data_IF_029279006471
#
_entry.id   IF_029279006471
#
_cell.length_a   1.000
_cell.length_b   1.000
_cell.length_c   1.000
_cell.angle_alpha   90.00
_cell.angle_beta   90.00
_cell.angle_gamma   90.00
#
_symmetry.space_group_name_H-M   'P 1'
#
loop_
_entity.id
_entity.type
_entity.pdbx_description
1 polymer ?
#
# COMPACT_ATOMS: atom_id res chain seq x y z
N UNK A 1 41.10 68.73 16.93
CA UNK A 1 40.32 67.27 17.40
C UNK A 1 41.40 66.15 17.61
N UNK A 2 40.97 65.53 18.38
CA UNK A 2 41.74 65.29 19.65
C UNK A 2 41.93 63.76 19.26
N UNK A 3 43.41 63.01 19.50
CA UNK A 3 43.38 61.81 19.27
C UNK A 3 42.45 60.73 20.91
N UNK A 4 41.82 61.57 21.30
CA UNK A 4 41.56 60.63 22.68
C UNK A 4 39.98 59.93 22.03
N UNK A 5 38.95 60.76 21.20
CA UNK A 5 38.31 60.15 20.95
C UNK A 5 38.06 59.02 19.84
N UNK A 6 38.71 58.97 18.60
CA UNK A 6 39.23 57.99 18.11
C UNK A 6 39.40 56.37 18.55
N UNK A 7 39.76 56.36 20.04
CA UNK A 7 40.49 55.29 20.82
C UNK A 7 39.37 54.54 21.37
N UNK A 8 37.89 55.55 21.70
CA UNK A 8 37.02 55.06 22.27
C UNK A 8 36.08 54.49 21.14
N UNK A 9 35.78 55.13 19.88
CA UNK A 9 35.16 54.82 18.65
C UNK A 9 35.71 52.97 18.22
N UNK A 10 36.96 52.88 18.64
CA UNK A 10 37.53 51.78 18.28
C UNK A 10 37.54 50.67 19.58
N UNK A 11 37.14 50.90 20.42
CA UNK A 11 36.77 49.87 21.58
C UNK A 11 35.10 49.82 21.34
N UNK A 12 34.45 50.51 21.18
CA UNK A 12 32.65 50.28 21.04
C UNK A 12 32.47 49.23 20.06
N UNK A 13 32.98 49.92 19.10
CA UNK A 13 33.17 49.04 17.59
C UNK A 13 33.58 47.50 18.14
N UNK A 14 34.86 47.01 18.64
CA UNK A 14 35.63 46.00 18.97
C UNK A 14 33.56 45.26 19.79
N UNK A 15 33.43 45.61 20.45
CA UNK A 15 32.38 45.10 21.59
C UNK A 15 31.25 44.96 20.72
N UNK A 16 30.67 45.73 20.00
CA UNK A 16 29.96 45.47 18.76
C UNK A 16 30.07 44.74 17.89
N UNK A 17 31.11 43.96 17.34
CA UNK A 17 31.40 43.25 16.57
C UNK A 17 31.70 41.76 17.51
N UNK A 18 31.81 41.72 18.72
CA UNK A 18 31.98 40.97 19.88
C UNK A 18 30.34 40.57 19.80
N UNK A 19 29.09 41.15 20.47
CA UNK A 19 28.15 41.39 20.11
C UNK A 19 27.33 40.41 19.18
N UNK A 20 27.91 41.20 18.18
CA UNK A 20 26.91 40.75 16.78
C UNK A 20 27.51 39.18 16.59
N UNK A 21 29.09 38.95 17.14
CA UNK A 21 29.40 37.08 16.41
C UNK A 21 28.76 36.41 17.69
N UNK A 22 28.56 36.51 19.13
CA UNK A 22 27.55 36.17 19.67
C UNK A 22 26.27 35.90 19.47
N UNK A 23 25.53 36.90 18.94
CA UNK A 23 23.72 36.90 18.78
C UNK A 23 24.31 35.84 17.21
N UNK A 24 25.32 35.80 16.42
CA UNK A 24 25.49 34.48 15.49
C UNK A 24 25.39 33.19 15.74
N UNK A 25 26.20 33.01 17.07
CA UNK A 25 26.28 31.83 17.56
C UNK A 25 25.11 31.85 18.20
N UNK A 26 24.64 32.13 18.99
CA UNK A 26 23.26 31.78 19.90
C UNK A 26 22.26 31.58 18.50
N UNK A 27 21.91 32.01 17.49
CA UNK A 27 21.30 31.84 16.63
C UNK A 27 21.02 30.61 15.39
N UNK A 28 22.55 30.50 15.41
CA UNK A 28 22.86 29.25 14.98
C UNK A 28 22.99 27.93 15.74
N UNK A 29 22.95 28.26 16.99
CA UNK A 29 22.70 27.14 18.33
C UNK A 29 21.24 26.67 18.01
N UNK A 30 20.75 27.61 18.36
CA UNK A 30 18.63 28.05 18.29
C UNK A 30 18.52 27.27 16.90
N UNK A 31 18.85 27.60 15.95
CA UNK A 31 18.75 26.88 14.45
C UNK A 31 18.63 25.31 14.63
N UNK A 32 19.86 25.00 15.30
CA UNK A 32 20.05 23.60 15.26
C UNK A 32 19.16 22.96 16.52
N UNK A 33 18.67 23.36 17.37
CA UNK A 33 17.55 22.76 18.79
C UNK A 33 16.83 22.70 17.79
N UNK A 34 16.37 23.55 16.86
CA UNK A 34 14.44 23.82 16.78
C UNK A 34 14.60 22.60 15.34
N UNK A 35 15.65 22.14 14.36
CA UNK A 35 16.03 21.32 13.81
C UNK A 35 15.79 19.92 14.27
N UNK A 36 16.47 20.31 15.49
CA UNK A 36 16.56 18.57 16.00
C UNK A 36 15.35 17.94 16.69
N UNK A 37 14.46 19.06 17.33
CA UNK A 37 13.14 18.66 18.07
C UNK A 37 12.27 18.54 16.93
N UNK A 38 12.01 19.35 16.10
CA UNK A 38 11.32 19.00 14.66
C UNK A 38 11.49 17.51 14.09
N UNK A 39 12.98 16.86 14.24
CA UNK A 39 12.98 15.49 13.67
C UNK A 39 12.56 14.03 14.97
N UNK A 40 12.74 15.32 16.14
CA UNK A 40 12.69 13.92 17.40
C UNK A 40 10.61 14.10 17.52
N UNK A 41 10.20 15.31 17.16
CA UNK A 41 8.93 15.28 17.55
C UNK A 41 8.06 14.65 16.08
N UNK A 42 8.43 14.16 15.12
CA UNK A 42 7.58 13.16 14.11
C UNK A 42 7.29 12.13 14.95
N UNK A 43 5.92 11.40 15.12
CA UNK A 43 5.72 10.30 15.66
C UNK A 43 5.76 9.08 14.97
N UNK A 44 6.33 8.08 15.17
CA UNK A 44 6.58 6.98 14.67
C UNK A 44 4.98 6.33 14.15
N UNK A 45 4.64 7.18 13.08
CA UNK A 45 4.08 6.22 12.56
C UNK A 45 3.77 5.04 11.97
N UNK A 46 3.87 4.34 12.25
CA UNK A 46 3.55 2.89 11.61
C UNK A 46 2.34 2.94 10.16
N UNK A 47 3.77 3.58 9.40
CA UNK A 47 2.38 3.08 8.33
C UNK A 47 1.91 2.08 7.96
N UNK A 48 1.14 1.54 8.39
CA UNK A 48 0.56 -0.04 7.90
C UNK A 48 -0.19 0.13 6.56
N UNK A 49 1.04 -0.05 5.58
CA UNK A 49 0.01 -0.29 4.22
C UNK A 49 -0.58 -1.34 4.17
N UNK A 50 -1.87 -1.32 4.45
CA UNK A 50 -2.74 -1.98 4.39
C UNK A 50 -3.50 -2.46 2.76
N UNK A 51 -2.73 -1.19 2.08
CA UNK A 51 -2.59 -1.33 0.56
C UNK A 51 -1.07 -2.28 0.49
N UNK A 52 -1.05 -2.93 0.37
CA UNK A 52 0.08 -3.38 -0.12
C UNK A 52 0.19 -3.85 -1.72
N UNK A 53 -0.12 -2.89 -2.89
CA UNK A 53 -0.06 -2.64 -4.12
C UNK A 53 1.03 -3.18 -4.83
N UNK A 54 0.99 -3.88 -5.51
CA UNK A 54 2.36 -4.67 -6.89
C UNK A 54 2.44 -3.59 -7.21
N UNK A 55 2.25 -2.52 -7.47
CA UNK A 55 3.14 -1.14 -8.26
C UNK A 55 2.64 -0.22 -7.81
N UNK A 56 3.22 1.18 -7.62
CA UNK A 56 3.03 2.24 -7.63
C UNK A 56 2.26 2.94 -8.74
N UNK A 57 2.40 2.36 -10.15
CA UNK A 57 1.28 2.73 -11.03
C UNK A 57 0.13 2.27 -10.79
N UNK A 58 -0.63 3.20 -10.62
CA UNK A 58 -2.21 2.59 -10.62
C UNK A 58 -2.73 1.29 -11.54
N UNK A 59 -2.33 1.89 -12.88
CA UNK A 59 -2.62 0.90 -14.54
C UNK A 59 -1.82 -0.14 -14.32
N UNK A 60 -0.24 -0.64 -13.83
CA UNK A 60 0.23 -1.51 -13.59
C UNK A 60 0.36 -2.69 -12.38
N UNK A 61 -0.68 -1.77 -11.64
CA UNK A 61 -1.00 -2.75 -10.26
C UNK A 61 -2.56 -3.57 -10.72
N UNK A 62 -3.47 -2.66 -11.40
CA UNK A 62 -4.39 -2.97 -11.50
C UNK A 62 -4.00 -4.07 -12.71
N UNK A 63 -3.32 -4.28 -13.94
CA UNK A 63 -3.01 -5.19 -15.43
C UNK A 63 -2.57 -6.52 -14.51
N UNK A 64 -1.37 -6.67 -12.95
CA UNK A 64 -0.81 -7.29 -12.61
C UNK A 64 -1.79 -8.02 -11.11
N UNK A 65 -2.88 -7.39 -10.97
CA UNK A 65 -3.65 -7.83 -9.85
C UNK A 65 -4.79 -8.49 -10.63
N UNK A 66 -4.81 -7.97 -11.74
CA UNK A 66 -6.14 -8.75 -12.98
C UNK A 66 -5.30 -10.24 -13.38
N UNK A 67 -3.94 -10.60 -13.88
CA UNK A 67 -3.23 -11.02 -14.14
C UNK A 67 -3.05 -12.44 -13.27
N UNK A 68 -2.86 -12.00 -11.49
CA UNK A 68 -2.96 -12.58 -10.87
C UNK A 68 -4.15 -13.54 -10.44
N UNK A 69 -5.10 -12.99 -10.52
CA UNK A 69 -6.80 -13.45 -10.03
C UNK A 69 -6.85 -14.75 -11.12
N UNK A 70 -6.88 -13.60 -12.15
CA UNK A 70 -7.30 -14.34 -13.79
C UNK A 70 -6.36 -15.85 -13.58
N UNK A 71 -4.95 -16.32 -13.16
CA UNK A 71 -3.81 -17.28 -13.23
C UNK A 71 -4.95 -18.17 -11.68
N UNK A 72 -5.21 -17.41 -10.69
CA UNK A 72 -5.49 -18.29 -9.64
C UNK A 72 -6.99 -18.75 -9.99
N UNK A 73 -7.87 -17.70 -10.51
CA UNK A 73 -9.08 -18.36 -10.19
C UNK A 73 -9.20 -19.58 -11.68
N UNK A 74 -7.93 -19.71 -12.82
CA UNK A 74 -8.23 -21.02 -13.42
C UNK A 74 -7.54 -21.63 -12.75
N UNK A 75 -6.39 -21.67 -11.97
CA UNK A 75 -5.75 -22.85 -11.49
C UNK A 75 -6.33 -23.54 -10.33
N UNK A 76 -7.52 -22.78 -9.39
CA UNK A 76 -7.92 -23.31 -8.42
C UNK A 76 -9.07 -24.27 -8.78
N UNK A 77 -10.34 -23.27 -9.75
CA UNK A 77 -11.19 -24.19 -10.44
C UNK A 77 -10.82 -25.58 -11.70
N UNK A 78 -10.11 -25.16 -12.28
CA UNK A 78 -9.70 -26.43 -13.30
C UNK A 78 -8.86 -27.50 -11.96
N UNK A 79 -7.78 -27.04 -11.06
CA UNK A 79 -6.86 -27.86 -10.50
C UNK A 79 -8.31 -28.74 -9.48
N UNK A 80 -8.92 -28.27 -8.61
CA UNK A 80 -9.71 -29.01 -7.46
C UNK A 80 -11.11 -29.28 -8.29
N UNK A 81 -11.21 -28.67 -9.79
CA UNK A 81 -12.49 -29.27 -10.25
C UNK A 81 -13.71 -28.87 -9.38
N UNK A 82 -13.55 -27.74 -8.92
CA UNK A 82 -15.15 -26.93 -8.11
C UNK A 82 -16.18 -26.44 -8.57
N UNK A 83 -15.93 -26.08 -10.41
CA UNK A 83 -16.83 -25.87 -11.15
C UNK A 83 -16.77 -26.94 -12.18
N UNK A 84 -17.93 -26.60 -13.19
CA UNK A 84 -18.01 -26.92 -14.58
C UNK A 84 -18.10 -25.96 -15.61
N UNK A 85 -17.61 -25.58 -16.47
CA UNK A 85 -17.57 -24.26 -17.81
C UNK A 85 -17.02 -24.65 -19.11
N UNK A 86 -18.22 -24.86 -19.88
CA UNK A 86 -18.46 -24.96 -21.17
C UNK A 86 -17.42 -23.85 -22.68
N UNK A 87 -17.44 -22.93 -21.12
CA UNK A 87 -16.02 -21.96 -22.14
C UNK A 87 -15.18 -21.38 -21.11
N UNK A 88 -13.95 -21.60 -21.76
CA UNK A 88 -13.06 -21.04 -20.65
C UNK A 88 -12.62 -19.87 -20.40
N UNK A 89 -13.27 -18.88 -21.69
CA UNK A 89 -13.36 -17.57 -21.62
C UNK A 89 -13.86 -16.50 -20.43
N UNK A 90 -14.94 -17.86 -19.78
CA UNK A 90 -15.91 -17.20 -18.79
C UNK A 90 -14.75 -17.03 -17.25
N UNK A 91 -14.03 -17.43 -17.68
CA UNK A 91 -12.76 -17.60 -15.90
C UNK A 91 -12.38 -16.10 -16.32
N UNK A 92 -11.56 -15.41 -17.90
CA UNK A 92 -11.33 -13.97 -17.77
C UNK A 92 -12.15 -13.27 -17.69
N UNK A 93 -13.66 -13.32 -18.60
CA UNK A 93 -14.64 -12.35 -17.95
C UNK A 93 -14.81 -12.13 -15.93
N UNK A 94 -14.84 -13.40 -15.73
CA UNK A 94 -15.41 -12.96 -14.29
C UNK A 94 -14.14 -12.73 -13.24
N UNK A 95 -12.72 -12.93 -14.19
CA UNK A 95 -11.43 -12.57 -13.46
C UNK A 95 -11.56 -10.97 -13.33
N UNK A 96 -11.68 -10.63 -14.74
CA UNK A 96 -11.83 -8.43 -15.12
C UNK A 96 -12.79 -7.84 -13.91
N UNK A 97 -14.21 -8.68 -14.13
CA UNK A 97 -15.41 -7.80 -13.18
C UNK A 97 -14.67 -7.79 -11.91
N UNK A 98 -14.11 -9.10 -11.53
CA UNK A 98 -13.60 -9.26 -10.12
C UNK A 98 -12.16 -8.32 -9.78
N UNK A 99 -11.67 -8.60 -10.57
CA UNK A 99 -10.41 -7.64 -10.59
C UNK A 99 -10.86 -6.07 -10.56
N UNK A 100 -12.07 -5.45 -11.02
CA UNK A 100 -12.17 -4.15 -11.18
C UNK A 100 -12.95 -3.11 -10.08
N UNK A 101 -14.10 -4.86 -9.10
CA UNK A 101 -14.75 -4.47 -8.07
C UNK A 101 -13.86 -4.50 -6.82
N UNK A 102 -13.02 -5.51 -7.10
CA UNK A 102 -12.07 -5.19 -6.11
C UNK A 102 -11.06 -4.03 -6.20
N UNK A 103 -10.83 -3.44 -7.07
CA UNK A 103 -10.23 -2.24 -6.94
C UNK A 103 -11.10 -1.10 -6.74
N UNK A 104 -12.20 -0.76 -7.47
CA UNK A 104 -13.37 0.42 -6.68
C UNK A 104 -13.72 0.16 -5.10
N UNK A 105 -13.76 -0.94 -5.03
CA UNK A 105 -13.83 -1.75 -3.29
C UNK A 105 -12.85 -0.66 -2.13
N UNK A 106 -11.47 -1.38 -2.88
CA UNK A 106 -10.53 -0.87 -1.99
C UNK A 106 -10.77 0.72 -2.02
N UNK A 107 -10.60 1.34 -3.14
CA UNK A 107 -10.14 2.77 -3.26
C UNK A 107 -11.39 3.14 -2.57
N UNK A 108 -12.68 2.80 -1.91
CA UNK A 108 -13.56 3.37 -1.60
C UNK A 108 -13.61 3.11 -0.58
N UNK A 109 -13.23 1.84 0.15
CA UNK A 109 -13.30 1.52 1.87
C UNK A 109 -12.37 2.30 2.25
N UNK A 110 -10.75 2.42 1.54
CA UNK A 110 -9.66 2.61 1.93
C UNK A 110 -9.94 4.37 2.28
N UNK A 111 -10.59 5.30 1.14
CA UNK A 111 -10.49 6.24 0.91
C UNK A 111 -11.72 7.00 2.50
N UNK A 112 -13.13 6.22 1.98
CA UNK A 112 -14.13 6.71 3.09
C UNK A 112 -14.17 5.78 4.29
N UNK A 113 -13.66 4.68 4.64
CA UNK A 113 -14.71 3.38 5.19
C UNK A 113 -13.07 3.38 6.09
N UNK A 114 -12.02 3.62 6.25
CA UNK A 114 -10.68 3.32 6.50
C UNK A 114 -10.95 2.58 8.42
N UNK A 115 -11.80 3.19 8.97
CA UNK A 115 -12.45 2.67 10.48
C UNK A 115 -13.05 1.18 10.01
N UNK A 116 -13.45 0.86 9.37
CA UNK A 116 -14.61 -0.19 8.98
C UNK A 116 -13.65 -1.20 8.79
N UNK A 117 -12.43 -0.69 7.75
CA UNK A 117 -11.61 -1.85 7.42
C UNK A 117 -10.89 -2.11 8.76
N UNK A 118 -10.66 -1.77 9.45
CA UNK A 118 -9.92 -1.52 10.34
C UNK A 118 -10.77 -2.20 11.43
N UNK A 119 -12.12 -2.04 11.96
CA UNK A 119 -12.59 -2.61 12.90
C UNK A 119 -13.01 -4.29 12.36
N UNK A 120 -13.15 -4.26 11.33
CA UNK A 120 -13.44 -5.59 10.70
C UNK A 120 -12.51 -7.00 10.49
N UNK A 121 -11.14 -6.10 11.04
CA UNK A 121 -9.86 -6.84 10.52
C UNK A 121 -9.77 -7.39 9.32
N UNK A 122 -10.25 -6.58 7.90
CA UNK A 122 -10.40 -7.00 6.73
C UNK A 122 -11.11 -7.85 6.48
N UNK A 123 -12.27 -8.23 7.68
CA UNK A 123 -13.18 -9.50 6.85
C UNK A 123 -14.16 -9.02 6.43
N UNK A 124 -14.56 -7.70 5.93
CA UNK A 124 -14.85 -7.08 4.86
C UNK A 124 -14.52 -7.60 3.50
N UNK A 125 -13.68 -7.43 3.14
CA UNK A 125 -13.17 -8.06 2.45
C UNK A 125 -13.14 -9.75 1.78
N UNK A 126 -12.89 -10.53 2.66
CA UNK A 126 -13.34 -11.66 2.60
C UNK A 126 -15.27 -11.74 2.61
N UNK A 127 -16.01 -11.46 3.29
CA UNK A 127 -17.58 -11.15 2.46
C UNK A 127 -17.64 -10.19 1.13
N UNK A 128 -16.89 -9.68 1.21
CA UNK A 128 -17.38 -8.99 -0.51
C UNK A 128 -16.42 -10.39 -1.82
N UNK A 129 -15.94 -11.11 -1.21
CA UNK A 129 -15.11 -12.02 -2.34
C UNK A 129 -16.28 -12.84 -2.60
N UNK A 130 -16.74 -13.46 -1.01
CA UNK A 130 -17.84 -14.47 -0.87
C UNK A 130 -18.75 -13.88 -1.62
N UNK A 131 -19.34 -12.82 -1.71
CA UNK A 131 -20.90 -12.14 -2.37
C UNK A 131 -20.67 -12.37 -3.62
N UNK A 132 -19.15 -11.71 -3.75
CA UNK A 132 -19.17 -11.74 -5.49
C UNK A 132 -19.17 -13.28 -6.18
N UNK A 133 -18.48 -14.51 -5.55
CA UNK A 133 -18.95 -15.34 -6.19
C UNK A 133 -19.84 -15.96 -6.15
N UNK A 134 -21.23 -16.25 -5.10
CA UNK A 134 -22.38 -16.54 -4.97
C UNK A 134 -23.07 -15.66 -6.09
N UNK A 135 -22.71 -13.84 -6.39
CA UNK A 135 -23.28 -13.42 -7.37
C UNK A 135 -23.26 -14.08 -8.63
N UNK A 136 -21.42 -14.41 -8.72
CA UNK A 136 -21.55 -15.02 -10.40
C UNK A 136 -22.25 -16.52 -10.23
N UNK A 137 -21.94 -17.15 -9.68
CA UNK A 137 -23.03 -18.52 -9.53
C UNK A 137 -24.54 -18.56 -9.85
N UNK A 138 -25.01 -17.54 -9.21
CA UNK A 138 -26.30 -16.99 -9.72
C UNK A 138 -26.81 -16.12 -10.72
N UNK A 139 -25.51 -15.46 -11.05
CA UNK A 139 -26.43 -14.36 -12.41
C UNK A 139 -25.46 -15.05 -13.54
N UNK A 140 -24.33 -15.83 -13.51
CA UNK A 140 -24.22 -16.26 -14.61
C UNK A 140 -25.18 -17.70 -14.72
N UNK A 141 -25.43 -17.96 -16.57
CA UNK A 141 -26.03 -19.00 -16.61
C UNK A 141 -25.27 -20.00 -16.46
N UNK A 142 -26.04 -21.22 -16.32
CA UNK A 142 -26.16 -22.79 -15.36
C UNK A 142 -24.92 -23.63 -17.49
N UNK A 143 -25.21 -23.12 -18.06
CA UNK A 143 -24.65 -23.70 -19.08
C UNK A 143 -23.38 -23.39 -19.01
N UNK A 144 -22.63 -22.03 -18.66
CA UNK A 144 -21.84 -21.10 -19.05
C UNK A 144 -20.69 -21.81 -17.96
N UNK A 145 -21.33 -21.23 -16.56
CA UNK A 145 -20.38 -21.15 -15.70
C UNK A 145 -21.26 -21.95 -14.44
N UNK A 146 -20.67 -23.16 -13.55
CA UNK A 146 -21.69 -23.47 -12.60
C UNK A 146 -20.77 -24.38 -11.68
N UNK A 147 -21.27 -23.76 -10.32
CA UNK A 147 -20.48 -25.05 -9.18
C UNK A 147 -21.11 -25.83 -9.27
N UNK A 148 -20.11 -26.74 -8.94
CA UNK A 148 -21.00 -28.61 -8.49
C UNK A 148 -21.86 -28.59 -7.63
N UNK A 149 -21.07 -27.73 -6.35
CA UNK A 149 -22.09 -28.04 -4.92
C UNK A 149 -21.95 -26.54 -4.22
N UNK A 150 -23.24 -26.63 -4.05
CA UNK A 150 -23.51 -25.37 -3.24
C UNK A 150 -22.16 -24.62 -2.30
N UNK A 151 -21.31 -25.42 -1.55
CA UNK A 151 -20.53 -25.49 -0.53
C UNK A 151 -19.17 -24.72 -1.43
N UNK A 152 -19.11 -24.90 -2.55
CA UNK A 152 -17.94 -25.23 -3.60
C UNK A 152 -17.66 -23.23 -3.76
N UNK A 153 -18.62 -22.67 -3.63
CA UNK A 153 -18.04 -21.59 -3.42
C UNK A 153 -17.43 -20.89 -2.56
N UNK A 154 -17.25 -21.16 -1.05
CA UNK A 154 -17.08 -20.79 -0.09
C UNK A 154 -15.62 -21.44 0.40
N UNK A 155 -15.56 -22.97 -0.69
CA UNK A 155 -14.26 -23.75 -0.28
C UNK A 155 -13.08 -23.08 -1.28
N UNK A 156 -13.68 -22.61 -2.87
CA UNK A 156 -13.20 -21.59 -3.77
C UNK A 156 -12.64 -20.22 -2.71
N UNK A 157 -13.28 -19.42 -2.47
CA UNK A 157 -13.08 -17.83 -1.72
C UNK A 157 -12.02 -18.19 -0.41
N UNK A 158 -11.92 -19.56 0.17
CA UNK A 158 -10.96 -19.79 1.20
C UNK A 158 -9.69 -20.24 0.84
N UNK A 159 -9.57 -21.31 -0.24
CA UNK A 159 -8.36 -21.69 -0.96
C UNK A 159 -7.95 -20.32 -1.67
N UNK A 160 -8.67 -19.48 -2.50
CA UNK A 160 -8.17 -18.51 -3.23
C UNK A 160 -7.34 -16.93 -2.41
N UNK A 161 -8.18 -17.24 -1.16
CA UNK A 161 -7.22 -15.94 -0.20
C UNK A 161 -6.36 -16.27 0.29
N UNK A 162 -6.02 -17.79 0.85
CA UNK A 162 -4.39 -18.44 1.28
C UNK A 162 -3.93 -18.69 0.09
N UNK A 163 -3.99 -18.83 -1.02
CA UNK A 163 -3.10 -18.52 -2.28
C UNK A 163 -2.38 -17.47 -2.45
N UNK A 164 -3.78 -16.23 -2.29
CA UNK A 164 -3.16 -15.05 -3.18
C UNK A 164 -2.02 -14.44 -2.00
N UNK A 165 -2.82 -14.91 -0.86
CA UNK A 165 -1.64 -14.37 0.28
C UNK A 165 0.10 -15.07 0.18
N UNK A 166 -0.22 -16.06 -0.05
CA UNK A 166 1.11 -16.72 -0.55
C UNK A 166 1.53 -16.16 -1.54
N UNK A 167 0.61 -15.88 -2.44
CA UNK A 167 1.69 -15.55 -3.91
C UNK A 167 1.98 -14.19 -3.43
N UNK A 168 1.31 -12.54 -3.07
CA UNK A 168 1.62 -11.52 -2.78
C UNK A 168 3.19 -11.52 -1.57
N UNK A 169 3.18 -12.64 -0.42
CA UNK A 169 4.26 -12.83 0.20
C UNK A 169 5.68 -13.10 -0.74
N UNK A 170 5.00 -14.22 -1.48
CA UNK A 170 6.34 -14.51 -2.41
C UNK A 170 6.84 -13.77 -3.42
N UNK A 171 5.96 -12.65 -4.10
CA UNK A 171 5.87 -11.62 -4.73
C UNK A 171 6.78 -10.83 -3.93
N UNK A 172 6.82 -10.00 -2.65
CA UNK A 172 7.17 -9.12 -2.36
C UNK A 172 8.84 -9.47 -1.43
N UNK A 173 8.95 -11.43 -1.56
CA UNK A 173 10.20 -11.36 -0.46
C UNK A 173 11.02 -11.23 -2.73
N UNK A 174 10.32 -11.75 -3.88
CA UNK A 174 11.56 -11.40 -4.77
C UNK A 174 11.58 -10.31 -4.54
N UNK A 175 10.56 -9.47 -4.81
CA UNK A 175 11.16 -8.10 -5.15
C UNK A 175 12.42 -7.49 -3.95
N UNK A 176 12.27 -7.65 -2.83
CA UNK A 176 13.20 -7.04 -2.08
C UNK A 176 14.54 -7.82 -2.02
N UNK A 177 14.70 -9.15 -2.50
CA UNK A 177 16.11 -9.81 -2.83
C UNK A 177 16.65 -8.80 -4.22
N UNK A 178 15.55 -9.00 -5.35
CA UNK A 178 15.81 -8.38 -6.36
C UNK A 178 17.02 -6.76 -6.04
N UNK A 179 16.43 -6.15 -5.49
CA UNK A 179 16.46 -4.60 -4.62
C UNK A 179 17.96 -5.32 -3.90
N UNK A 180 18.02 -5.85 -3.07
CA UNK A 180 19.07 -6.15 -2.24
C UNK A 180 20.71 -6.51 -3.45
N UNK A 181 20.40 -7.18 -4.73
CA UNK A 181 21.25 -7.96 -5.31
C UNK A 181 21.97 -6.29 -6.47
N UNK A 182 20.66 -5.57 -6.69
CA UNK A 182 21.06 -4.47 -7.67
C UNK A 182 21.83 -3.13 -6.65
N UNK A 183 21.52 -2.98 -5.57
CA UNK A 183 22.17 -2.25 -4.12
C UNK A 183 23.90 -2.82 -3.83
N UNK A 184 24.12 -4.12 -4.28
CA UNK A 184 25.08 -5.00 -4.33
C UNK A 184 26.54 -4.64 -5.18
N UNK A 185 25.83 -4.50 -6.61
CA UNK A 185 26.25 -4.39 -7.38
C UNK A 185 26.75 -2.65 -7.96
#
# INVERSE_FOLDING_TARGET
MDKKDNKDIRKDIEELEKLIEDVKKQNAEEKKRIIKEQKSAQPNVIKINLALDYSNNIAINFIVGFLVNFILFYLIIEGFRLASSNNQMIYLLIAIIFTTLEFLMKQFMLKKHVKLVLYSSGLIFFLFNLTFIYAIDLLVPLELFSFENYLYPIVFVVIFLIVRAIFKKLYILSVNFLNKKLKKS
#
